data_IF_283873203497
#
_entry.id   IF_283873203497
#
_cell.length_a   1.000
_cell.length_b   1.000
_cell.length_c   1.000
_cell.angle_alpha   90.00
_cell.angle_beta   90.00
_cell.angle_gamma   90.00
#
_symmetry.space_group_name_H-M   'P 1'
#
loop_
_entity.id
_entity.type
_entity.pdbx_description
1 polymer ?
#
# COMPACT_ATOMS: atom_id res chain seq x y z
N UNK A 1 -45.58 24.69 47.59
CA UNK A 1 -46.94 23.26 48.35
C UNK A 1 -45.63 22.53 48.72
N UNK A 2 -45.61 23.02 50.04
CA UNK A 2 -45.57 21.61 50.84
C UNK A 2 -45.20 20.49 50.99
N UNK A 3 -44.40 20.19 51.79
CA UNK A 3 -44.06 20.51 53.02
C UNK A 3 -44.78 19.38 53.95
N UNK A 4 -44.37 18.48 54.49
CA UNK A 4 -44.73 17.30 56.08
C UNK A 4 -44.21 16.03 56.15
N UNK A 5 -43.34 16.01 57.12
CA UNK A 5 -43.17 14.95 58.04
C UNK A 5 -44.44 14.92 58.89
N UNK A 6 -44.43 14.14 60.05
CA UNK A 6 -44.42 12.73 60.13
C UNK A 6 -44.88 12.00 60.84
N UNK A 7 -44.92 10.77 60.86
CA UNK A 7 -45.72 10.24 62.66
C UNK A 7 -44.99 9.00 62.84
N UNK A 8 -44.58 8.54 63.97
CA UNK A 8 -44.45 7.53 65.31
C UNK A 8 -46.08 6.39 65.17
N UNK A 9 -45.54 5.27 65.45
CA UNK A 9 -46.32 4.84 66.93
C UNK A 9 -45.28 3.37 66.81
N UNK A 10 -45.96 3.38 68.17
CA UNK A 10 -44.90 2.26 69.37
C UNK A 10 -45.98 0.97 68.67
N UNK A 11 -45.31 -0.20 69.02
CA UNK A 11 -45.87 -1.21 70.42
C UNK A 11 -45.83 -2.62 70.31
N UNK A 12 -45.36 -3.54 71.32
CA UNK A 12 -45.47 -4.58 71.65
C UNK A 12 -45.02 -6.25 70.61
N UNK A 13 -43.59 -6.83 71.40
CA UNK A 13 -43.40 -7.79 72.30
C UNK A 13 -43.68 -9.33 71.49
N UNK A 14 -42.70 -10.00 71.95
CA UNK A 14 -43.16 -11.13 71.27
C UNK A 14 -41.62 -11.99 71.71
N UNK A 15 -40.71 -12.01 72.47
CA UNK A 15 -39.91 -12.76 73.01
C UNK A 15 -40.27 -13.68 73.84
N UNK A 16 -39.97 -14.89 74.17
CA UNK A 16 -38.76 -15.64 74.34
C UNK A 16 -38.48 -16.94 74.37
N UNK A 17 -37.17 -17.49 74.22
CA UNK A 17 -36.62 -18.48 74.41
C UNK A 17 -34.88 -18.55 73.30
N UNK A 18 -34.28 -18.56 73.59
CA UNK A 18 -33.72 -19.47 74.09
C UNK A 18 -31.85 -18.87 74.70
N UNK A 19 -31.66 -18.93 75.70
CA UNK A 19 -30.22 -17.84 76.48
C UNK A 19 -28.85 -18.91 76.41
N UNK A 20 -27.90 -18.51 75.36
CA UNK A 20 -26.68 -18.47 76.47
C UNK A 20 -25.94 -19.62 75.87
N UNK A 21 -24.66 -20.02 75.80
CA UNK A 21 -23.38 -20.08 75.67
C UNK A 21 -22.63 -20.13 74.52
N UNK A 22 -21.29 -19.58 74.19
CA UNK A 22 -20.58 -19.20 75.31
C UNK A 22 -19.11 -18.36 74.22
N UNK A 23 -18.84 -17.34 75.44
CA UNK A 23 -17.62 -17.02 74.68
C UNK A 23 -16.16 -17.18 75.04
N UNK A 24 -15.25 -17.71 74.74
CA UNK A 24 -13.82 -17.23 75.12
C UNK A 24 -13.25 -18.75 75.22
N UNK A 25 -12.28 -18.97 73.99
CA UNK A 25 -11.45 -19.89 74.37
C UNK A 25 -10.35 -20.37 73.11
N UNK A 26 -9.65 -19.20 72.54
CA UNK A 26 -8.21 -19.25 72.18
C UNK A 26 -7.97 -20.18 70.84
N UNK A 27 -7.74 -19.73 69.79
CA UNK A 27 -6.55 -19.53 68.49
C UNK A 27 -5.96 -20.91 68.15
N UNK A 28 -6.18 -21.19 66.98
CA UNK A 28 -5.38 -21.66 66.27
C UNK A 28 -6.02 -22.02 64.76
N UNK A 29 -5.46 -21.08 63.89
CA UNK A 29 -5.07 -21.71 62.38
C UNK A 29 -5.86 -21.58 61.30
N UNK A 30 -6.96 -20.62 61.00
CA UNK A 30 -7.29 -19.99 59.32
C UNK A 30 -6.29 -20.15 59.19
N UNK A 31 -5.36 -20.95 58.01
CA UNK A 31 -4.98 -20.73 56.61
C UNK A 31 -6.41 -20.20 55.77
N UNK A 32 -6.22 -18.79 55.25
CA UNK A 32 -6.45 -18.46 54.10
C UNK A 32 -5.96 -19.12 52.74
N UNK A 33 -6.95 -20.01 52.02
CA UNK A 33 -5.85 -19.94 50.99
C UNK A 33 -5.36 -19.27 49.99
N UNK A 34 -4.16 -19.40 49.87
CA UNK A 34 -3.28 -18.38 49.27
C UNK A 34 -3.80 -18.05 47.95
N UNK A 35 -4.18 -17.11 47.23
CA UNK A 35 -5.09 -16.64 45.97
C UNK A 35 -3.57 -17.64 45.01
N UNK A 36 -4.37 -17.75 43.88
CA UNK A 36 -2.93 -18.20 43.05
C UNK A 36 -2.54 -16.98 42.53
N UNK A 37 -0.95 -16.93 42.76
CA UNK A 37 0.14 -15.77 42.15
C UNK A 37 -0.71 -15.53 40.66
N UNK A 38 -0.79 -14.41 40.29
CA UNK A 38 -1.01 -13.52 39.34
C UNK A 38 0.06 -14.27 38.06
N UNK A 39 -0.60 -14.68 37.10
CA UNK A 39 0.25 -15.32 36.06
C UNK A 39 1.18 -14.14 35.67
N UNK A 40 2.66 -14.50 35.71
CA UNK A 40 3.72 -13.54 35.16
C UNK A 40 3.10 -12.87 33.87
N UNK A 41 3.24 -11.61 33.95
CA UNK A 41 2.54 -11.07 32.55
C UNK A 41 3.49 -11.98 31.42
N UNK A 42 3.04 -11.71 29.84
CA UNK A 42 3.91 -12.36 29.08
C UNK A 42 5.39 -11.60 28.75
N UNK A 43 6.15 -12.30 28.45
CA UNK A 43 7.38 -11.64 28.21
C UNK A 43 7.30 -10.77 27.57
N UNK A 44 8.33 -9.77 27.58
CA UNK A 44 8.63 -8.57 26.58
C UNK A 44 9.46 -9.09 25.51
N UNK A 45 9.38 -8.48 24.26
CA UNK A 45 10.46 -9.07 23.26
C UNK A 45 11.82 -9.18 23.55
N UNK A 46 12.42 -8.07 24.06
CA UNK A 46 13.82 -7.68 24.71
C UNK A 46 14.25 -8.96 25.36
N UNK A 47 13.43 -9.69 26.42
CA UNK A 47 13.57 -10.72 27.18
C UNK A 47 14.07 -11.86 26.70
N UNK A 48 12.85 -12.04 25.39
CA UNK A 48 13.10 -13.73 25.08
C UNK A 48 13.64 -13.44 23.81
N UNK A 49 14.01 -12.56 22.85
CA UNK A 49 14.86 -12.37 21.44
C UNK A 49 16.13 -11.53 22.05
N UNK A 50 17.19 -12.44 21.27
CA UNK A 50 18.33 -11.71 21.36
C UNK A 50 19.13 -10.57 20.73
N UNK A 51 18.15 -9.47 19.65
CA UNK A 51 18.41 -8.42 19.19
C UNK A 51 17.68 -7.59 19.01
N UNK A 52 16.43 -7.48 19.58
CA UNK A 52 15.30 -6.56 19.47
C UNK A 52 15.95 -5.27 19.82
N UNK A 53 15.61 -4.30 18.59
CA UNK A 53 16.35 -2.83 18.87
C UNK A 53 14.77 -1.73 18.78
N UNK A 54 14.15 -2.10 17.29
CA UNK A 54 12.85 -1.52 17.04
C UNK A 54 11.52 -1.09 17.63
N UNK A 55 11.50 -2.98 18.02
CA UNK A 55 10.38 -3.09 18.47
C UNK A 55 10.55 -3.65 19.80
N UNK A 56 11.18 -3.07 20.95
CA UNK A 56 11.45 -2.89 22.00
C UNK A 56 9.85 -2.98 22.77
N UNK A 57 9.55 -2.63 24.02
CA UNK A 57 8.35 -3.75 24.66
C UNK A 57 6.85 -3.69 24.53
N UNK A 58 7.17 -4.59 23.01
CA UNK A 58 5.70 -5.72 22.62
C UNK A 58 5.89 -6.69 23.63
N UNK A 59 5.21 -7.59 23.89
CA UNK A 59 4.72 -8.59 23.74
C UNK A 59 5.65 -9.69 23.07
N UNK A 60 6.08 -10.75 23.46
CA UNK A 60 7.43 -11.50 22.82
C UNK A 60 6.44 -12.15 21.46
N UNK A 61 5.05 -12.41 22.11
CA UNK A 61 4.25 -13.54 20.70
C UNK A 61 3.57 -12.51 19.90
N UNK A 62 4.30 -11.38 19.99
CA UNK A 62 3.89 -9.90 18.72
C UNK A 62 4.95 -10.26 17.24
N UNK A 63 6.11 -10.42 18.10
CA UNK A 63 7.31 -10.28 17.20
C UNK A 63 7.29 -11.04 16.09
N UNK A 64 6.86 -12.28 15.89
CA UNK A 64 6.62 -13.11 14.86
C UNK A 64 5.61 -12.73 13.40
N UNK A 65 4.10 -12.60 14.64
CA UNK A 65 3.10 -11.67 13.73
C UNK A 65 3.84 -10.43 12.74
N UNK A 66 4.33 -9.53 13.95
CA UNK A 66 5.12 -8.26 13.36
C UNK A 66 5.82 -8.56 11.69
N UNK A 67 6.68 -9.18 12.03
CA UNK A 67 7.58 -9.53 10.76
C UNK A 67 6.89 -10.63 9.53
N UNK A 68 5.90 -11.06 10.04
CA UNK A 68 4.93 -11.82 8.66
C UNK A 68 4.45 -10.42 8.11
N UNK A 69 3.78 -9.40 8.91
CA UNK A 69 3.23 -8.33 7.83
C UNK A 69 4.14 -7.54 7.25
N UNK A 70 5.54 -7.42 8.26
CA UNK A 70 6.40 -6.70 7.59
C UNK A 70 6.63 -7.37 5.58
N UNK A 71 6.59 -8.88 6.31
CA UNK A 71 7.09 -9.57 4.91
C UNK A 71 6.00 -9.88 3.83
N UNK A 72 5.13 -9.44 4.17
CA UNK A 72 3.69 -8.78 3.26
C UNK A 72 3.77 -7.67 2.79
N UNK A 73 4.11 -7.13 3.67
CA UNK A 73 4.18 -5.55 2.89
C UNK A 73 5.46 -5.02 2.20
N UNK A 74 5.92 -5.88 1.90
CA UNK A 74 6.99 -5.45 1.32
C UNK A 74 7.34 -6.77 -0.15
N UNK A 75 6.31 -7.59 0.31
CA UNK A 75 6.40 -8.98 -1.45
C UNK A 75 7.70 -9.70 -0.70
N UNK A 76 8.39 -10.23 0.45
CA UNK A 76 9.37 -10.57 0.10
C UNK A 76 9.45 -11.68 1.25
N UNK A 77 10.16 -13.08 0.88
CA UNK A 77 10.68 -13.92 2.12
C UNK A 77 11.65 -13.37 3.58
N UNK A 78 11.51 -14.21 4.72
CA UNK A 78 11.57 -13.82 6.03
C UNK A 78 13.65 -14.01 5.10
N UNK A 79 13.98 -14.77 4.63
CA UNK A 79 15.86 -14.76 4.27
C UNK A 79 15.96 -13.63 3.31
N UNK A 80 14.89 -12.82 3.03
CA UNK A 80 15.45 -10.84 2.56
C UNK A 80 15.69 -10.38 3.86
N UNK A 81 15.64 -10.41 4.79
CA UNK A 81 16.28 -9.30 5.73
C UNK A 81 16.96 -10.35 7.19
N UNK A 82 16.87 -12.07 7.24
CA UNK A 82 17.37 -12.83 7.85
C UNK A 82 18.84 -13.75 7.79
N UNK A 83 19.52 -13.94 8.44
CA UNK A 83 20.33 -14.95 8.02
C UNK A 83 19.90 -16.22 8.28
N UNK A 84 19.21 -17.09 7.58
CA UNK A 84 18.72 -18.76 8.29
C UNK A 84 19.12 -19.18 9.79
N UNK A 85 18.43 -19.64 10.56
CA UNK A 85 18.99 -20.17 11.79
C UNK A 85 19.81 -19.37 12.78
N UNK A 86 19.85 -17.75 12.31
CA UNK A 86 20.39 -16.70 13.58
C UNK A 86 19.61 -15.26 12.71
N UNK A 87 18.46 -15.17 13.43
CA UNK A 87 18.11 -14.05 13.21
C UNK A 87 18.20 -13.10 13.74
N UNK A 88 19.15 -12.98 14.83
CA UNK A 88 19.55 -11.66 15.60
C UNK A 88 20.65 -11.59 14.66
N UNK A 89 21.31 -11.92 14.38
CA UNK A 89 22.31 -11.68 12.79
C UNK A 89 22.45 -10.29 12.25
N UNK A 90 22.92 -9.24 12.06
CA UNK A 90 22.45 -8.07 11.29
C UNK A 90 23.12 -8.15 9.86
N UNK A 91 23.56 -9.05 9.27
CA UNK A 91 24.65 -9.42 8.58
C UNK A 91 24.26 -8.76 6.65
N UNK A 92 22.97 -8.92 7.06
CA UNK A 92 22.09 -8.52 5.86
C UNK A 92 21.98 -6.87 6.00
N UNK A 93 21.74 -6.12 5.02
CA UNK A 93 21.61 -4.77 4.72
C UNK A 93 20.04 -4.12 4.99
N UNK A 94 18.84 -4.98 4.37
CA UNK A 94 17.74 -5.12 4.86
C UNK A 94 17.49 -5.00 6.08
N UNK A 95 18.03 -5.68 6.95
CA UNK A 95 17.52 -5.77 8.40
C UNK A 95 17.62 -4.37 9.15
N UNK A 96 19.42 -3.69 8.80
CA UNK A 96 19.36 -2.89 9.50
C UNK A 96 18.36 -1.41 9.21
N UNK A 97 18.13 -1.71 7.63
CA UNK A 97 17.29 -0.55 7.03
C UNK A 97 16.09 -0.88 7.63
N UNK A 98 15.29 -1.88 7.76
CA UNK A 98 13.92 -2.55 8.17
C UNK A 98 14.23 -1.71 9.48
N UNK A 99 14.50 -1.39 10.71
CA UNK A 99 14.60 -0.70 11.99
C UNK A 99 14.49 0.32 11.77
N UNK A 100 15.03 1.22 11.04
CA UNK A 100 14.80 2.78 10.17
C UNK A 100 13.55 2.95 10.13
N UNK A 101 13.49 1.80 9.19
CA UNK A 101 11.55 2.21 8.78
C UNK A 101 10.63 2.10 9.80
N UNK A 102 11.01 1.04 11.00
CA UNK A 102 9.96 0.62 11.77
C UNK A 102 9.88 1.89 12.46
N UNK A 103 10.86 2.44 13.03
CA UNK A 103 11.03 4.01 13.90
C UNK A 103 10.59 4.95 13.37
N UNK A 104 10.62 5.10 11.82
CA UNK A 104 10.35 6.60 11.41
C UNK A 104 8.86 6.16 10.95
N UNK A 105 8.00 4.80 10.87
CA UNK A 105 6.52 4.27 10.77
C UNK A 105 5.99 4.64 12.02
N UNK A 106 6.34 4.53 13.09
CA UNK A 106 6.36 4.71 14.57
C UNK A 106 6.60 6.04 14.96
N UNK A 107 7.16 6.67 14.38
CA UNK A 107 7.18 8.60 14.45
C UNK A 107 6.70 9.21 13.40
N UNK A 108 6.08 8.72 12.55
CA UNK A 108 4.77 9.11 11.56
C UNK A 108 3.58 8.84 11.88
N UNK A 109 3.17 8.09 12.83
CA UNK A 109 2.07 7.89 13.25
C UNK A 109 2.03 8.59 14.82
N UNK A 110 3.16 8.40 16.02
CA UNK A 110 2.97 9.14 16.47
C UNK A 110 2.39 10.54 16.68
N UNK A 111 3.31 11.04 15.85
CA UNK A 111 3.37 12.66 15.66
C UNK A 111 2.53 13.87 14.39
N UNK A 112 1.62 12.71 13.78
CA UNK A 112 0.86 13.00 12.76
C UNK A 112 -0.27 12.49 13.20
N UNK A 113 -0.45 11.54 13.91
CA UNK A 113 -1.58 10.68 13.92
C UNK A 113 -2.58 10.35 15.72
N UNK A 114 -1.44 11.02 16.73
CA UNK A 114 -2.24 10.61 17.52
C UNK A 114 -1.36 9.55 18.35
N UNK A 115 -0.60 8.65 17.46
CA UNK A 115 -0.39 7.39 18.09
C UNK A 115 -0.79 6.54 17.80
N UNK A 116 -2.58 7.28 16.85
CA UNK A 116 -2.97 5.47 15.92
C UNK A 116 -2.55 5.37 15.08
N UNK A 117 -2.30 4.13 14.85
CA UNK A 117 -1.57 3.33 13.97
C UNK A 117 -2.47 3.30 12.36
N UNK A 118 -2.57 5.28 11.64
CA UNK A 118 -3.00 5.02 10.49
C UNK A 118 -1.69 4.78 8.96
N UNK A 119 -0.69 4.67 9.37
CA UNK A 119 0.55 4.47 8.56
C UNK A 119 1.41 3.51 8.82
N UNK A 120 0.92 2.64 7.55
CA UNK A 120 1.97 0.84 7.80
C UNK A 120 3.10 0.62 7.05
N UNK A 121 4.09 -0.34 6.37
CA UNK A 121 4.67 -0.82 5.53
C UNK A 121 3.78 -0.57 4.20
N UNK A 122 2.72 -1.16 4.14
CA UNK A 122 2.14 -0.84 3.21
C UNK A 122 1.56 -0.13 2.37
N UNK A 123 1.05 1.20 3.43
CA UNK A 123 0.80 2.12 2.61
C UNK A 123 1.71 3.20 1.92
N UNK A 124 3.21 2.94 1.69
CA UNK A 124 4.20 2.97 0.86
C UNK A 124 4.63 2.02 -0.04
N UNK A 125 5.07 0.52 0.69
CA UNK A 125 5.52 -0.59 -0.01
C UNK A 125 4.33 -0.93 -1.27
N UNK A 126 3.53 -1.32 -0.60
CA UNK A 126 2.18 -1.97 -1.55
C UNK A 126 2.79 -3.27 -2.09
N UNK A 127 3.46 -3.90 -1.33
CA UNK A 127 4.17 -5.34 -1.95
C UNK A 127 5.24 -5.39 -3.02
N UNK A 128 6.34 -4.03 -3.11
CA UNK A 128 7.63 -4.25 -3.52
C UNK A 128 7.99 -3.68 -2.26
N UNK A 129 9.60 -3.83 -2.60
CA UNK A 129 10.86 -3.96 -1.50
C UNK A 129 11.42 -2.27 -1.54
N UNK A 130 10.70 -1.81 -3.30
CA UNK A 130 11.10 -0.10 -3.08
C UNK A 130 9.70 0.53 -3.20
N UNK A 131 9.56 1.37 -2.09
CA UNK A 131 8.19 2.49 -2.16
C UNK A 131 7.85 3.08 -3.56
N UNK A 132 6.12 2.90 -3.88
CA UNK A 132 5.75 3.20 -5.53
C UNK A 132 5.49 5.01 -4.89
N UNK A 133 6.36 5.84 -5.56
CA UNK A 133 5.69 7.63 -5.32
C UNK A 133 5.01 7.79 -5.99
N UNK A 134 4.53 7.05 -7.50
CA UNK A 134 3.93 7.63 -8.31
C UNK A 134 2.20 6.53 -8.67
N UNK A 135 1.63 6.89 -8.52
CA UNK A 135 0.46 6.28 -9.08
C UNK A 135 0.10 6.07 -10.27
N UNK A 136 0.11 4.61 -10.01
CA UNK A 136 0.01 4.00 -11.32
C UNK A 136 -1.09 4.21 -12.12
N UNK A 137 -1.48 5.13 -13.05
CA UNK A 137 -2.51 5.72 -13.97
C UNK A 137 -2.98 4.71 -14.95
N UNK A 138 -2.17 3.74 -15.54
CA UNK A 138 -2.70 2.86 -16.53
C UNK A 138 -3.16 1.40 -15.96
N UNK A 139 -4.02 1.08 -16.06
CA UNK A 139 -4.33 -0.80 -15.52
C UNK A 139 -3.24 -2.02 -15.78
N UNK A 140 -2.01 -1.69 -16.30
CA UNK A 140 -1.66 -2.57 -16.60
C UNK A 140 -0.15 -1.83 -16.96
N UNK A 141 0.88 -1.72 -16.12
CA UNK A 141 2.45 -1.52 -16.93
C UNK A 141 2.50 -3.00 -15.53
N UNK A 142 3.37 -4.23 -16.64
CA UNK A 142 3.52 -5.24 -15.79
C UNK A 142 4.25 -4.56 -14.09
N UNK A 143 3.85 -5.43 -12.93
CA UNK A 143 4.46 -5.05 -12.36
C UNK A 143 5.77 -5.53 -12.26
N UNK A 144 6.68 -4.51 -11.77
CA UNK A 144 8.32 -4.58 -12.13
C UNK A 144 8.43 -6.41 -11.03
N UNK A 145 9.39 -7.34 -11.91
CA UNK A 145 9.21 -8.50 -10.81
C UNK A 145 9.29 -8.45 -9.62
N UNK A 146 9.09 -8.42 -8.37
CA UNK A 146 9.20 -8.04 -7.80
C UNK A 146 9.77 -9.47 -7.07
N UNK A 147 11.38 -9.16 -7.08
CA UNK A 147 12.31 -10.06 -7.00
C UNK A 147 13.27 -10.78 -8.02
N UNK A 148 14.06 -9.68 -8.69
CA UNK A 148 15.27 -9.97 -9.20
C UNK A 148 16.07 -9.21 -8.18
N UNK A 149 16.36 -10.44 -7.52
CA UNK A 149 17.82 -10.47 -6.38
C UNK A 149 18.43 -9.94 -7.12
N UNK A 150 19.36 -8.81 -6.48
CA UNK A 150 20.75 -7.86 -6.60
C UNK A 150 21.36 -9.59 -5.51
N UNK A 151 21.59 -10.75 -6.69
CA UNK A 151 22.46 -11.56 -6.56
C UNK A 151 23.71 -11.18 -7.43
N UNK A 152 24.72 -11.55 -6.79
CA UNK A 152 26.06 -11.02 -7.68
C UNK A 152 26.09 -12.42 -8.73
N UNK A 153 26.03 -11.23 -10.17
CA UNK A 153 26.49 -12.13 -11.29
C UNK A 153 25.62 -12.77 -12.05
N UNK A 154 24.39 -12.21 -12.27
CA UNK A 154 23.77 -12.39 -13.47
C UNK A 154 24.42 -11.05 -14.89
N UNK A 155 24.55 -11.88 -15.65
CA UNK A 155 25.14 -11.32 -17.39
C UNK A 155 24.19 -10.19 -17.68
N UNK A 156 24.34 -8.61 -17.46
CA UNK A 156 23.05 -8.44 -18.10
C UNK A 156 22.83 -9.14 -19.79
N UNK A 157 21.57 -9.40 -19.27
CA UNK A 157 21.08 -9.68 -20.27
C UNK A 157 21.46 -8.36 -21.76
N UNK A 158 21.49 -8.76 -22.70
CA UNK A 158 22.35 -8.23 -23.80
C UNK A 158 21.22 -7.77 -25.07
N UNK A 159 20.40 -6.82 -24.44
CA UNK A 159 19.29 -6.48 -25.60
C UNK A 159 19.76 -6.25 -27.01
N UNK A 160 19.29 -6.26 -28.12
CA UNK A 160 19.37 -5.29 -29.38
C UNK A 160 19.67 -3.74 -28.92
N UNK A 161 20.51 -2.81 -29.55
CA UNK A 161 20.14 -1.62 -29.87
C UNK A 161 18.58 -1.52 -30.36
N UNK A 162 18.38 0.01 -29.74
CA UNK A 162 16.91 0.15 -29.84
C UNK A 162 17.18 0.21 -31.59
N UNK A 163 18.27 1.08 -32.40
CA UNK A 163 17.94 1.26 -34.07
C UNK A 163 17.56 -0.29 -34.29
N UNK A 164 18.43 -1.42 -33.80
CA UNK A 164 18.10 -2.48 -34.86
C UNK A 164 16.75 -3.00 -34.35
N UNK A 165 16.11 -2.52 -33.54
CA UNK A 165 15.02 -3.23 -33.12
C UNK A 165 13.65 -2.76 -34.37
N UNK A 166 14.08 -1.25 -34.68
CA UNK A 166 13.62 -0.31 -35.38
C UNK A 166 13.49 -1.08 -37.33
N UNK A 167 14.83 -1.39 -37.20
CA UNK A 167 15.44 -1.99 -38.47
C UNK A 167 14.57 -3.12 -38.85
N UNK A 168 14.47 -3.95 -37.87
CA UNK A 168 14.07 -5.51 -37.87
C UNK A 168 12.22 -5.15 -37.98
N UNK A 169 11.86 -3.98 -37.27
CA UNK A 169 10.44 -3.76 -37.66
C UNK A 169 9.68 -3.16 -39.25
N UNK A 170 10.83 -2.42 -39.69
CA UNK A 170 10.48 -1.84 -40.48
C UNK A 170 10.55 -3.17 -41.60
N UNK A 171 11.57 -3.63 -41.85
CA UNK A 171 11.98 -5.29 -42.82
C UNK A 171 10.28 -5.67 -42.50
N UNK A 172 9.81 -6.10 -41.30
CA UNK A 172 8.56 -6.75 -41.00
C UNK A 172 7.39 -6.69 -41.75
N UNK A 173 7.09 -4.92 -41.72
CA UNK A 173 5.95 -4.09 -42.42
C UNK A 173 6.18 -4.03 -43.79
N UNK A 174 7.37 -4.39 -44.01
CA UNK A 174 7.26 -4.23 -45.64
C UNK A 174 8.31 -3.14 -46.03
N UNK A 175 9.10 -2.29 -45.31
CA UNK A 175 9.46 -1.02 -45.61
C UNK A 175 9.09 0.17 -45.14
N UNK A 176 10.11 1.09 -45.33
CA UNK A 176 9.41 2.58 -44.64
C UNK A 176 8.75 3.05 -46.18
N UNK A 177 8.76 2.60 -47.02
CA UNK A 177 8.35 3.28 -48.63
C UNK A 177 7.04 2.70 -48.76
N UNK A 178 7.10 1.12 -47.91
CA UNK A 178 5.56 1.02 -47.72
C UNK A 178 4.67 1.45 -46.73
N UNK A 179 4.92 1.50 -45.45
CA UNK A 179 4.59 2.41 -44.14
C UNK A 179 4.21 3.84 -44.71
N UNK A 180 4.75 4.55 -45.19
CA UNK A 180 4.34 5.63 -46.33
C UNK A 180 3.26 5.84 -47.01
N UNK A 181 2.83 4.29 -47.45
CA UNK A 181 1.64 4.37 -48.39
C UNK A 181 0.37 4.47 -47.16
N UNK A 182 0.87 4.17 -46.35
CA UNK A 182 -0.10 3.83 -45.47
C UNK A 182 -1.01 5.72 -45.04
N UNK A 183 -2.17 6.22 -45.60
CA UNK A 183 -1.99 7.97 -44.96
C UNK A 183 -3.17 7.97 -44.40
N UNK A 184 -3.69 7.29 -43.37
CA UNK A 184 -4.79 7.09 -42.06
C UNK A 184 -4.75 5.69 -41.68
N UNK A 185 -5.05 5.80 -40.04
CA UNK A 185 -5.22 4.73 -39.26
C UNK A 185 -6.40 5.14 -38.49
N UNK A 186 -7.13 3.63 -38.61
CA UNK A 186 -8.25 3.65 -37.41
C UNK A 186 -8.40 2.80 -36.65
N UNK A 187 -8.37 3.01 -35.37
CA UNK A 187 -7.75 2.31 -33.86
C UNK A 187 -8.90 2.06 -33.14
N UNK A 188 -9.42 1.04 -32.62
CA UNK A 188 -10.72 0.72 -31.63
C UNK A 188 -10.10 -0.33 -30.60
N UNK A 189 -10.48 -0.03 -29.28
CA UNK A 189 -9.76 -0.65 -28.09
C UNK A 189 -10.64 0.02 -26.95
N UNK A 190 -10.36 -0.85 -25.84
CA UNK A 190 -10.94 -0.22 -24.21
C UNK A 190 -9.84 -0.16 -23.58
N UNK A 191 -9.46 1.20 -23.48
CA UNK A 191 -8.69 2.46 -22.68
C UNK A 191 -8.62 1.43 -21.00
N UNK A 192 -8.13 0.43 -20.21
CA UNK A 192 -8.39 0.56 -18.83
C UNK A 192 -7.38 1.80 -17.94
N UNK A 193 -8.36 2.55 -17.07
CA UNK A 193 -8.03 3.55 -16.44
C UNK A 193 -8.74 3.75 -15.15
N UNK A 194 -8.46 4.69 -14.90
CA UNK A 194 -8.66 4.93 -12.92
C UNK A 194 -9.67 3.91 -12.12
N UNK A 195 -8.90 3.27 -11.95
CA UNK A 195 -8.87 2.09 -10.84
C UNK A 195 -9.59 1.21 -11.57
N UNK A 196 -9.12 0.72 -12.67
CA UNK A 196 -9.59 -0.40 -13.44
C UNK A 196 -10.20 -0.75 -14.10
N UNK A 197 -11.57 0.90 -14.48
CA UNK A 197 -12.25 1.04 -15.52
C UNK A 197 -12.02 0.72 -16.83
N UNK A 198 -12.74 0.44 -17.44
CA UNK A 198 -12.74 0.13 -19.33
C UNK A 198 -13.45 0.79 -20.09
N UNK A 199 -13.15 1.69 -20.56
CA UNK A 199 -13.14 3.21 -21.72
C UNK A 199 -13.07 2.62 -22.99
N UNK A 200 -14.43 2.73 -24.14
CA UNK A 200 -14.26 2.10 -25.11
C UNK A 200 -13.00 3.58 -25.83
N UNK A 201 -12.34 3.61 -26.41
CA UNK A 201 -11.26 4.40 -26.88
C UNK A 201 -11.34 4.77 -28.82
N UNK A 202 -11.56 5.34 -29.44
CA UNK A 202 -11.29 5.39 -30.86
C UNK A 202 -10.22 6.25 -31.13
N UNK A 203 -9.30 5.86 -32.05
CA UNK A 203 -8.21 6.97 -31.78
C UNK A 203 -8.39 6.75 -33.65
N UNK A 204 -8.16 7.83 -34.33
CA UNK A 204 -8.11 8.24 -35.69
C UNK A 204 -6.32 9.03 -36.21
N UNK A 205 -5.90 8.56 -37.32
CA UNK A 205 -4.70 8.95 -37.43
C UNK A 205 -4.72 9.66 -38.95
N UNK A 206 -4.37 10.06 -39.52
CA UNK A 206 -4.03 11.17 -40.73
C UNK A 206 -2.82 11.56 -40.88
N UNK A 207 -1.96 11.56 -42.06
CA UNK A 207 -1.22 12.31 -42.49
C UNK A 207 -0.74 13.21 -43.04
N UNK A 208 0.02 13.91 -43.00
CA UNK A 208 0.59 14.38 -41.82
C UNK A 208 0.19 15.03 -40.64
N UNK A 209 0.61 14.65 -39.24
CA UNK A 209 0.54 15.42 -37.91
C UNK A 209 -1.18 15.26 -37.43
N UNK A 210 -1.83 14.38 -37.61
CA UNK A 210 -3.03 14.88 -37.36
C UNK A 210 -3.79 13.87 -36.76
N UNK A 211 -4.02 13.95 -35.51
CA UNK A 211 -4.41 13.06 -34.45
C UNK A 211 -5.85 12.79 -34.00
N UNK A 212 -6.43 12.55 -33.94
CA UNK A 212 -7.83 12.75 -33.18
C UNK A 212 -8.11 11.26 -32.31
N UNK A 213 -8.46 11.28 -30.84
CA UNK A 213 -8.81 10.58 -30.19
C UNK A 213 -10.32 10.31 -28.88
N UNK A 214 -10.63 9.78 -29.25
CA UNK A 214 -12.45 9.92 -28.59
C UNK A 214 -12.47 8.75 -27.78
N UNK A 215 -12.72 9.19 -26.03
CA UNK A 215 -12.74 7.90 -25.12
C UNK A 215 -14.44 8.36 -24.09
N UNK A 216 -14.90 7.05 -24.19
CA UNK A 216 -16.68 7.61 -24.31
C UNK A 216 -16.35 7.01 -22.32
N UNK A 217 -16.89 8.46 -21.49
CA UNK A 217 -16.73 8.52 -20.46
C UNK A 217 -18.20 8.40 -20.29
N UNK A 218 -18.75 7.96 -19.12
CA UNK A 218 -20.21 7.76 -18.52
C UNK A 218 -21.06 9.40 -18.92
N UNK A 219 -20.36 10.27 -18.50
CA UNK A 219 -20.27 11.60 -18.46
C UNK A 219 -20.81 12.70 -20.01
N UNK A 220 -19.98 11.70 -20.73
CA UNK A 220 -19.85 12.22 -22.30
C UNK A 220 -18.38 12.22 -22.75
N UNK A 221 -18.42 12.61 -23.21
CA UNK A 221 -16.83 12.16 -24.20
C UNK A 221 -15.47 12.83 -23.65
N UNK A 222 -14.67 12.23 -23.71
CA UNK A 222 -13.09 12.72 -23.59
C UNK A 222 -12.46 12.94 -25.02
N UNK A 223 -12.43 13.82 -25.40
CA UNK A 223 -11.47 13.99 -26.64
C UNK A 223 -9.76 14.65 -25.99
N UNK A 224 -9.01 14.02 -27.43
CA UNK A 224 -7.47 14.75 -27.26
C UNK A 224 -7.57 14.82 -28.58
N UNK A 225 -7.02 15.68 -29.51
CA UNK A 225 -6.96 16.32 -30.93
C UNK A 225 -5.95 16.77 -30.95
N UNK A 226 -5.13 16.65 -32.49
CA UNK A 226 -4.15 17.57 -32.61
C UNK A 226 -3.69 17.67 -34.08
N UNK A 227 -4.25 19.04 -35.15
CA UNK A 227 -4.70 18.48 -36.54
C UNK A 227 -2.83 19.43 -37.18
N UNK A 228 -1.93 18.79 -36.29
CA UNK A 228 -0.67 19.22 -37.03
C UNK A 228 0.40 21.01 -36.74
N UNK A 229 -0.81 21.40 -36.19
CA UNK A 229 -0.31 22.91 -35.57
C UNK A 229 -0.45 22.92 -34.09
N UNK A 230 -1.87 22.77 -33.60
CA UNK A 230 -2.87 23.01 -32.59
C UNK A 230 -3.21 21.76 -32.07
N UNK A 231 -3.35 21.28 -31.17
CA UNK A 231 -4.14 20.71 -30.11
C UNK A 231 -4.90 20.93 -28.73
N UNK A 232 -5.89 20.19 -28.50
CA UNK A 232 -7.10 20.29 -27.55
C UNK A 232 -7.30 19.35 -26.68
N UNK A 233 -7.68 19.24 -25.54
CA UNK A 233 -8.04 18.38 -24.67
C UNK A 233 -9.64 19.07 -24.14
N UNK A 234 -10.32 18.43 -24.70
CA UNK A 234 -12.17 18.81 -24.48
C UNK A 234 -12.30 16.88 -23.65
N UNK A 235 -12.89 18.05 -22.53
CA UNK A 235 -13.98 17.15 -21.88
C UNK A 235 -15.89 17.76 -21.35
N UNK A 236 -16.55 17.01 -21.05
CA UNK A 236 -17.61 17.41 -20.70
C UNK A 236 -17.57 18.74 -19.86
N UNK A 237 -17.85 19.74 -20.27
CA UNK A 237 -18.09 21.57 -19.67
C UNK A 237 -16.44 22.05 -19.92
N UNK A 238 -15.65 21.38 -20.21
CA UNK A 238 -13.87 22.07 -20.22
C UNK A 238 -13.49 21.51 -21.24
N UNK A 239 -12.74 22.99 -22.01
CA UNK A 239 -11.73 22.61 -23.45
C UNK A 239 -10.75 23.57 -22.88
N UNK A 240 -9.40 22.70 -22.91
CA UNK A 240 -8.01 23.40 -22.97
C UNK A 240 -7.38 22.80 -23.64
N UNK A 241 -7.05 24.46 -24.84
CA UNK A 241 -5.78 24.26 -25.60
C UNK A 241 -4.95 24.27 -25.33
N UNK A 242 -4.08 23.24 -25.91
CA UNK A 242 -2.60 22.50 -25.20
C UNK A 242 -1.42 23.72 -25.86
N UNK A 243 -0.57 24.21 -25.17
CA UNK A 243 0.66 25.07 -24.69
C UNK A 243 1.61 24.51 -26.22
N UNK A 244 2.49 25.34 -25.79
CA UNK A 244 3.24 25.02 -26.80
C UNK A 244 3.92 23.31 -26.63
N UNK A 245 4.64 23.01 -25.28
CA UNK A 245 5.37 21.73 -25.24
C UNK A 245 3.86 20.69 -25.13
N UNK A 246 2.57 21.06 -24.68
CA UNK A 246 2.10 19.62 -25.26
C UNK A 246 1.68 19.64 -26.68
N UNK A 247 1.98 20.87 -27.38
CA UNK A 247 1.80 20.51 -28.76
C UNK A 247 3.05 20.10 -29.33
N UNK A 248 3.96 20.32 -29.06
CA UNK A 248 5.62 19.43 -29.23
C UNK A 248 5.16 17.55 -29.10
N UNK A 249 4.73 17.20 -27.79
CA UNK A 249 4.09 16.10 -27.67
C UNK A 249 3.31 15.58 -28.52
N UNK A 250 1.86 16.43 -28.44
CA UNK A 250 1.01 15.51 -29.96
C UNK A 250 1.38 15.64 -30.66
N UNK A 251 2.72 16.26 -31.55
CA UNK A 251 3.24 16.02 -32.60
C UNK A 251 4.25 14.76 -32.68
N UNK A 252 4.58 14.55 -31.95
CA UNK A 252 5.48 12.86 -31.52
C UNK A 252 4.33 11.99 -32.09
N UNK A 253 2.95 12.25 -30.95
CA UNK A 253 2.21 11.04 -30.83
C UNK A 253 1.26 11.05 -32.43
N UNK A 254 1.17 12.26 -33.20
CA UNK A 254 0.23 12.23 -34.78
C UNK A 254 1.36 11.77 -35.45
N UNK A 255 2.69 11.72 -35.26
CA UNK A 255 3.69 10.68 -36.23
C UNK A 255 3.41 10.15 -36.89
N UNK A 256 2.52 9.23 -37.79
CA UNK A 256 2.17 8.12 -38.46
C UNK A 256 3.20 7.20 -38.72
N UNK A 257 3.99 7.96 -38.98
CA UNK A 257 5.68 6.88 -39.82
C UNK A 257 6.70 6.92 -38.66
N UNK A 258 6.62 6.87 -37.35
CA UNK A 258 7.21 7.43 -36.50
C UNK A 258 8.72 6.11 -36.69
N UNK A 259 8.30 4.56 -36.68
CA UNK A 259 9.64 3.99 -37.02
C UNK A 259 10.59 4.25 -38.17
N UNK A 260 10.37 4.88 -39.07
CA UNK A 260 10.96 4.94 -40.64
C UNK A 260 11.74 6.60 -40.53
N UNK A 261 11.93 7.23 -39.68
CA UNK A 261 12.87 8.17 -39.31
C UNK A 261 13.89 8.52 -38.52
#
# INVERSE_FOLDING_TARGET
MNGNRPNFWIAVCGTPLCVWLAMAGAWAQSSAPKAPAAPAGPKLAEEEFKNIQALKGIPADQVIPSMQFIAASLGVECEFCHVAHANEKDDKKPKVTARKMIAMMMAINKDNFEGHREVTCYSCHRGSTDPVGTPIISGEEPKPESGQRKGSGEEKAVFPAADQLLDRYLVAVGGAEALKKITSRVQRGTLIAFGGRHFPVDVYSKAPDKRFSVMRLQGGDSVTAFNGKQGWLSVPGHVHMMSAAENDAARIDADLYLPAH
#
